data_IF_904918794012
#
_entry.id   IF_904918794012
#
_cell.length_a   1.000
_cell.length_b   1.000
_cell.length_c   1.000
_cell.angle_alpha   90.00
_cell.angle_beta   90.00
_cell.angle_gamma   90.00
#
_symmetry.space_group_name_H-M   'P 1'
#
loop_
_entity.id
_entity.type
_entity.pdbx_description
1 polymer ?
#
# COMPACT_ATOMS: atom_id res chain seq x y z
N UNK A 1 22.36 15.45 6.67
CA UNK A 1 22.96 15.54 5.47
C UNK A 1 23.80 14.24 4.93
N UNK A 2 24.66 13.29 5.85
CA UNK A 2 25.79 12.03 5.14
C UNK A 2 24.69 11.48 4.72
N UNK A 3 23.99 11.01 5.21
CA UNK A 3 22.14 9.91 5.03
C UNK A 3 22.02 10.62 3.66
N UNK A 4 21.48 11.52 3.92
CA UNK A 4 20.64 11.96 2.67
C UNK A 4 21.27 11.86 1.05
N UNK A 5 22.57 12.34 1.14
CA UNK A 5 24.03 12.20 0.51
C UNK A 5 23.87 10.76 0.06
N UNK A 6 23.88 9.63 0.83
CA UNK A 6 24.05 8.31 0.43
C UNK A 6 22.69 7.87 -0.36
N UNK A 7 21.85 8.25 0.07
CA UNK A 7 20.61 7.39 -0.07
C UNK A 7 20.47 7.93 -1.84
N UNK A 8 20.45 9.27 -1.72
CA UNK A 8 20.22 10.30 -3.00
C UNK A 8 21.59 9.61 -4.29
N UNK A 9 23.00 9.19 -3.68
CA UNK A 9 23.92 8.33 -4.48
C UNK A 9 23.17 6.99 -5.00
N UNK A 10 22.64 6.12 -3.93
CA UNK A 10 22.14 5.19 -4.03
C UNK A 10 20.74 4.47 -5.06
N UNK A 11 20.16 5.73 -5.20
CA UNK A 11 18.87 6.07 -6.00
C UNK A 11 19.51 6.21 -7.48
N UNK A 12 20.13 7.14 -7.45
CA UNK A 12 20.96 7.36 -8.60
C UNK A 12 22.22 6.08 -9.58
N UNK A 13 22.69 5.25 -8.64
CA UNK A 13 23.11 3.85 -8.90
C UNK A 13 22.23 2.71 -9.37
N UNK A 14 21.17 3.37 -8.80
CA UNK A 14 19.92 1.64 -8.50
C UNK A 14 19.22 1.97 -10.40
N UNK A 15 19.07 3.40 -10.25
CA UNK A 15 18.25 3.56 -11.40
C UNK A 15 19.12 3.80 -13.28
N UNK A 16 20.39 4.15 -12.70
CA UNK A 16 21.26 3.58 -14.07
C UNK A 16 21.56 2.48 -14.09
N UNK A 17 21.68 2.09 -13.66
CA UNK A 17 21.71 0.56 -13.57
C UNK A 17 20.33 -0.41 -14.15
N UNK A 18 19.25 -0.02 -13.66
CA UNK A 18 18.05 -0.20 -14.98
C UNK A 18 18.45 -0.05 -16.05
N UNK A 19 18.60 1.37 -16.49
CA UNK A 19 18.81 2.12 -17.88
C UNK A 19 17.57 2.33 -18.09
N UNK A 20 16.30 1.93 -17.84
CA UNK A 20 15.08 1.76 -18.46
C UNK A 20 14.61 0.66 -18.70
N UNK A 21 15.43 -0.32 -18.60
CA UNK A 21 14.95 -2.25 -19.13
C UNK A 21 13.96 -2.65 -18.59
N UNK A 22 13.51 -2.37 -17.45
CA UNK A 22 12.52 -2.80 -16.82
C UNK A 22 11.04 -1.98 -17.62
N UNK A 23 11.11 -0.89 -17.65
CA UNK A 23 9.96 0.13 -18.07
C UNK A 23 9.89 0.43 -19.53
N UNK A 24 10.84 0.16 -20.37
CA UNK A 24 11.21 1.10 -21.68
C UNK A 24 11.63 2.25 -21.48
N UNK A 25 11.48 2.83 -20.04
CA UNK A 25 11.30 4.35 -19.88
C UNK A 25 12.55 4.33 -18.63
N UNK A 26 13.20 5.44 -18.69
CA UNK A 26 13.69 5.71 -17.44
C UNK A 26 13.51 6.06 -16.40
N UNK A 27 13.66 5.08 -14.93
CA UNK A 27 13.69 5.39 -13.78
C UNK A 27 13.69 6.68 -13.03
N UNK A 28 15.16 6.84 -13.98
CA UNK A 28 15.86 7.82 -13.33
C UNK A 28 15.18 9.74 -13.11
N UNK A 29 15.40 9.96 -11.88
CA UNK A 29 14.80 11.63 -12.07
C UNK A 29 15.40 12.65 -10.79
N UNK A 30 14.96 13.59 -10.68
CA UNK A 30 15.07 14.74 -9.47
C UNK A 30 14.44 14.05 -8.46
N UNK A 31 15.27 14.00 -7.13
CA UNK A 31 15.08 13.41 -6.01
C UNK A 31 15.17 14.68 -4.95
N UNK A 32 14.02 14.47 -3.78
CA UNK A 32 14.37 15.20 -2.40
C UNK A 32 13.95 14.20 -1.68
N UNK A 33 14.72 14.52 -0.55
CA UNK A 33 14.60 14.13 1.12
C UNK A 33 13.97 15.36 1.80
N UNK A 34 12.92 14.69 2.40
CA UNK A 34 12.52 15.50 3.07
C UNK A 34 12.21 15.15 4.64
N UNK A 35 12.76 16.07 5.86
CA UNK A 35 12.42 15.73 7.47
C UNK A 35 11.07 16.11 7.49
N UNK A 36 9.52 15.97 7.75
CA UNK A 36 8.36 15.85 7.37
C UNK A 36 8.69 16.89 9.21
N UNK A 37 9.20 16.55 10.24
CA UNK A 37 9.11 17.83 11.45
C UNK A 37 9.67 19.08 11.21
N UNK A 38 10.94 19.00 10.63
CA UNK A 38 11.59 19.99 10.46
C UNK A 38 11.52 21.22 8.89
N UNK A 39 10.91 20.19 8.12
CA UNK A 39 10.58 20.31 6.38
C UNK A 39 11.55 20.62 5.87
N UNK A 40 13.18 20.13 6.58
CA UNK A 40 14.37 20.32 6.52
C UNK A 40 14.55 19.74 4.30
N UNK A 41 14.59 19.94 3.61
CA UNK A 41 14.84 19.40 1.93
C UNK A 41 16.10 18.97 1.74
N UNK A 42 16.62 18.38 1.11
CA UNK A 42 17.98 17.72 0.93
C UNK A 42 17.65 17.11 -1.02
N UNK A 43 17.72 17.64 -1.66
CA UNK A 43 17.79 17.35 -3.55
C UNK A 43 18.94 17.67 -3.97
N UNK A 44 19.03 16.38 -5.06
CA UNK A 44 20.34 16.20 -5.83
C UNK A 44 20.17 17.41 -6.86
N UNK A 45 19.53 18.50 -6.80
CA UNK A 45 20.32 19.75 -8.36
C UNK A 45 19.14 21.04 -6.94
N UNK A 46 19.58 22.35 -8.23
CA UNK A 46 18.58 23.34 -7.58
C UNK A 46 17.74 23.18 -8.48
N UNK A 47 16.70 24.60 -7.59
CA UNK A 47 15.23 25.31 -8.13
C UNK A 47 15.63 26.58 -8.50
N UNK A 48 14.70 26.90 -9.42
CA UNK A 48 14.93 28.19 -10.30
C UNK A 48 13.84 29.10 -9.71
N UNK A 49 13.24 28.75 -8.82
CA UNK A 49 12.11 29.70 -7.88
C UNK A 49 11.95 29.64 -6.90
N UNK A 50 13.22 28.90 -6.18
CA UNK A 50 13.49 28.74 -4.35
C UNK A 50 15.27 28.84 -4.81
N UNK A 51 16.02 29.53 -4.72
CA UNK A 51 17.05 29.13 -4.40
C UNK A 51 17.57 28.40 -3.21
N UNK A 52 18.05 26.98 -3.62
CA UNK A 52 18.55 26.11 -2.47
C UNK A 52 20.23 26.64 -2.60
N UNK A 53 20.85 26.25 -1.19
CA UNK A 53 21.68 26.42 -0.67
C UNK A 53 22.90 25.24 -1.53
N UNK A 54 23.65 25.35 -1.90
CA UNK A 54 24.54 24.01 -2.16
C UNK A 54 25.59 24.02 -1.23
N UNK A 55 25.32 22.62 -0.33
CA UNK A 55 26.16 22.09 0.76
C UNK A 55 26.68 20.93 -0.02
N UNK A 56 28.19 20.22 -0.35
CA UNK A 56 28.42 18.86 -0.71
C UNK A 56 28.00 19.39 -1.84
N UNK A 57 27.48 17.69 -1.78
CA UNK A 57 27.17 17.34 -3.15
C UNK A 57 25.60 17.34 -3.72
N UNK A 58 24.72 18.02 -2.56
CA UNK A 58 23.15 18.07 -2.64
C UNK A 58 22.79 19.69 -2.52
N UNK A 59 22.05 20.06 -2.90
CA UNK A 59 21.25 21.35 -2.06
C UNK A 59 20.01 20.78 -1.54
N UNK A 60 20.36 21.74 -0.29
CA UNK A 60 19.72 21.91 1.40
C UNK A 60 19.03 23.48 0.96
N UNK A 61 17.76 23.51 1.97
CA UNK A 61 16.85 24.54 2.23
C UNK A 61 15.24 24.09 2.83
N UNK A 62 14.86 25.02 3.27
CA UNK A 62 13.59 24.23 4.04
C UNK A 62 12.23 23.75 3.16
N UNK A 63 11.27 23.41 3.51
CA UNK A 63 10.09 23.25 1.99
C UNK A 63 9.01 24.25 2.08
N UNK A 64 8.57 25.14 1.47
CA UNK A 64 7.31 26.02 1.33
C UNK A 64 6.38 25.48 2.55
N UNK A 65 5.34 26.08 3.57
CA UNK A 65 4.56 25.56 3.99
C UNK A 65 3.43 24.77 3.20
N UNK A 66 3.00 25.49 1.97
CA UNK A 66 2.01 25.12 1.30
C UNK A 66 2.61 23.92 0.42
N UNK A 67 3.44 23.37 0.21
CA UNK A 67 4.03 22.08 -0.28
C UNK A 67 3.62 21.29 0.71
N UNK A 68 2.53 20.19 0.50
CA UNK A 68 2.62 19.30 1.17
C UNK A 68 4.05 17.84 0.75
N UNK A 69 3.88 17.18 2.26
CA UNK A 69 5.34 16.41 2.11
C UNK A 69 4.68 14.83 2.01
N UNK A 70 5.05 13.91 1.38
CA UNK A 70 4.44 12.47 1.39
C UNK A 70 5.38 11.98 0.76
N UNK A 71 5.66 10.61 0.38
CA UNK A 71 6.25 9.38 -0.42
C UNK A 71 5.50 9.37 -1.47
N UNK A 72 6.15 10.58 -2.77
CA UNK A 72 5.19 10.32 -3.99
C UNK A 72 5.55 11.24 -5.11
N UNK A 73 5.24 11.53 -6.04
CA UNK A 73 5.91 12.20 -6.60
C UNK A 73 5.42 13.33 -6.69
N UNK A 74 5.94 14.81 -7.22
CA UNK A 74 5.32 16.23 -6.69
C UNK A 74 6.00 16.57 -7.66
N UNK A 75 5.15 17.92 -8.23
CA UNK A 75 5.18 19.32 -9.25
C UNK A 75 5.62 20.34 -8.19
N UNK A 76 7.11 20.45 -8.43
CA UNK A 76 6.90 21.84 -7.38
C UNK A 76 8.73 23.12 -8.32
N UNK A 77 8.51 24.24 -8.02
CA UNK A 77 9.57 24.90 -8.55
C UNK A 77 9.54 24.48 -10.58
N UNK A 78 8.84 24.32 -10.82
CA UNK A 78 9.04 23.43 -12.39
C UNK A 78 9.42 22.07 -12.56
N UNK A 79 10.18 21.37 -11.43
CA UNK A 79 10.21 20.10 -11.70
C UNK A 79 9.38 19.00 -10.78
N UNK A 80 9.52 17.90 -12.05
CA UNK A 80 8.73 16.91 -11.16
C UNK A 80 9.75 15.90 -10.15
N UNK A 81 9.51 15.90 -8.90
CA UNK A 81 10.36 15.65 -8.16
C UNK A 81 9.90 13.94 -7.77
N UNK A 82 10.76 13.67 -7.33
CA UNK A 82 10.63 11.81 -6.65
C UNK A 82 10.37 12.75 -4.77
N UNK A 83 9.98 12.32 -4.22
CA UNK A 83 9.89 12.86 -2.46
C UNK A 83 9.90 11.79 -1.44
N UNK A 84 10.85 11.79 -1.12
CA UNK A 84 10.89 10.40 0.08
C UNK A 84 11.23 11.04 1.12
N UNK A 85 10.41 10.49 2.42
CA UNK A 85 10.84 11.33 3.68
C UNK A 85 11.60 10.70 5.00
N UNK A 86 11.86 11.58 5.56
CA UNK A 86 13.28 11.20 6.10
C UNK A 86 12.74 10.78 7.76
N UNK A 87 13.09 10.08 8.32
CA UNK A 87 14.23 9.21 8.52
C UNK A 87 13.61 7.89 7.58
N UNK A 88 15.09 7.47 6.83
CA UNK A 88 14.75 6.44 5.84
C UNK A 88 14.97 5.09 6.52
N UNK A 89 14.06 4.20 6.06
CA UNK A 89 15.10 2.85 6.61
C UNK A 89 15.95 2.42 7.02
N UNK A 90 16.19 1.74 7.87
CA UNK A 90 17.73 1.31 8.45
C UNK A 90 18.08 0.20 7.20
N UNK A 91 17.67 -0.60 7.11
CA UNK A 91 17.72 -1.74 6.52
C UNK A 91 17.59 -1.30 5.12
N UNK A 92 18.51 -1.94 3.94
CA UNK A 92 19.11 -1.32 2.89
C UNK A 92 18.47 -1.67 2.09
N UNK A 93 17.58 -3.45 1.73
CA UNK A 93 16.64 -3.50 1.08
C UNK A 93 15.41 -2.78 1.17
N UNK A 94 14.64 -2.75 2.19
CA UNK A 94 14.13 -1.46 2.30
C UNK A 94 13.92 -0.48 2.26
N UNK A 95 14.89 0.20 2.42
CA UNK A 95 14.98 1.55 1.66
C UNK A 95 15.51 1.66 0.45
N UNK A 96 15.98 0.47 -0.89
CA UNK A 96 16.30 0.85 -1.98
C UNK A 96 15.19 0.12 -2.58
N UNK A 97 14.07 -0.69 -1.40
CA UNK A 97 12.76 -0.70 -2.79
C UNK A 97 12.11 0.46 -2.21
N UNK A 98 11.66 1.41 -1.26
CA UNK A 98 11.43 2.54 -0.91
C UNK A 98 12.21 3.27 -1.88
N UNK A 99 13.35 3.82 -2.22
CA UNK A 99 13.55 4.70 -3.23
C UNK A 99 13.08 4.01 -4.87
N UNK A 100 13.28 3.10 -5.06
CA UNK A 100 13.10 2.28 -6.55
C UNK A 100 11.08 2.91 -6.66
N UNK A 101 10.81 1.92 -5.36
CA UNK A 101 9.08 2.76 -5.73
C UNK A 101 8.75 3.88 -5.55
N UNK A 102 9.30 4.99 -5.12
CA UNK A 102 8.96 6.32 -5.23
C UNK A 102 9.28 6.61 -6.62
N UNK A 103 10.49 6.21 -7.40
CA UNK A 103 11.24 6.53 -8.86
C UNK A 103 9.98 5.93 -9.96
N UNK A 104 9.85 5.17 -9.69
CA UNK A 104 8.30 4.60 -10.06
C UNK A 104 7.06 5.59 -10.36
N UNK A 105 6.91 6.13 -9.36
CA UNK A 105 5.88 7.12 -9.23
C UNK A 105 5.96 8.08 -10.12
N UNK A 106 6.96 8.70 -10.59
CA UNK A 106 7.26 9.93 -10.89
C UNK A 106 7.17 9.78 -12.93
N UNK A 107 7.11 8.41 -12.90
CA UNK A 107 7.18 7.80 -14.76
C UNK A 107 5.77 7.35 -14.09
N UNK A 108 5.07 6.77 -13.63
CA UNK A 108 3.88 6.11 -13.84
C UNK A 108 2.53 7.13 -14.42
N UNK A 109 2.50 8.35 -14.32
CA UNK A 109 1.44 8.50 -15.44
C UNK A 109 1.63 8.37 -17.01
N UNK A 110 2.54 8.65 -17.11
CA UNK A 110 3.32 8.46 -18.59
C UNK A 110 2.93 7.00 -18.96
N UNK A 111 3.51 5.92 -18.18
CA UNK A 111 3.61 4.81 -18.45
C UNK A 111 2.21 4.06 -18.27
N UNK A 112 1.83 3.90 -16.85
CA UNK A 112 1.08 3.14 -16.74
C UNK A 112 -0.16 4.02 -15.04
N UNK A 113 -1.05 4.76 -15.78
CA UNK A 113 -1.60 5.73 -15.09
C UNK A 113 -2.58 4.94 -14.49
N UNK A 114 -2.53 4.63 -13.10
CA UNK A 114 -3.45 4.10 -12.74
C UNK A 114 -5.09 4.27 -12.72
N UNK A 115 -6.16 3.56 -13.24
CA UNK A 115 -7.40 3.63 -13.35
C UNK A 115 -8.07 4.65 -11.64
N UNK A 116 -8.77 5.28 -11.75
CA UNK A 116 -9.63 5.80 -10.56
C UNK A 116 -10.69 4.66 -9.95
N UNK A 117 -11.07 4.06 -8.61
CA UNK A 117 -11.51 3.67 -8.65
C UNK A 117 -11.71 3.47 -6.80
N UNK A 118 -12.87 3.04 -6.39
CA UNK A 118 -13.08 3.27 -4.85
C UNK A 118 -12.53 2.26 -4.18
N UNK A 119 -11.84 2.53 -3.46
CA UNK A 119 -11.48 2.18 -2.23
C UNK A 119 -11.87 0.61 -1.99
N UNK A 120 -11.37 -0.82 -1.61
CA UNK A 120 -11.85 -1.83 -1.67
C UNK A 120 -11.93 -2.08 -0.09
N UNK A 121 -12.95 -1.63 -0.19
CA UNK A 121 -13.47 -1.87 1.84
C UNK A 121 -14.05 -2.94 2.07
N UNK A 122 -13.79 -3.69 1.30
CA UNK A 122 -14.31 -4.89 1.21
C UNK A 122 -12.95 -6.22 1.97
N UNK A 123 -12.23 -5.97 1.49
CA UNK A 123 -10.99 -6.22 1.83
C UNK A 123 -10.63 -6.31 3.58
N UNK A 124 -11.83 -5.16 4.27
CA UNK A 124 -11.76 -5.43 5.84
C UNK A 124 -13.23 -6.05 6.35
N UNK A 125 -14.12 -6.75 5.62
CA UNK A 125 -14.59 -7.26 6.02
C UNK A 125 -14.15 -8.52 6.32
N UNK A 126 -14.53 -9.48 7.34
CA UNK A 126 -14.46 -10.70 8.02
C UNK A 126 -13.90 -11.87 6.52
N UNK A 127 -15.16 -11.95 5.81
CA UNK A 127 -14.92 -12.66 4.61
C UNK A 127 -13.71 -12.53 3.38
N UNK A 128 -13.50 -11.13 3.54
CA UNK A 128 -12.51 -10.53 2.55
C UNK A 128 -11.27 -10.49 3.01
N UNK A 129 -11.39 -10.58 4.45
CA UNK A 129 -9.82 -10.84 5.35
C UNK A 129 -9.52 -12.38 5.36
N UNK A 130 -10.26 -13.10 5.58
CA UNK A 130 -10.20 -14.20 5.38
C UNK A 130 -9.28 -14.84 3.97
N UNK A 131 -10.16 -14.46 3.07
CA UNK A 131 -9.87 -15.13 1.85
C UNK A 131 -8.80 -14.31 1.77
N UNK A 132 -7.92 -13.49 1.61
CA UNK A 132 -7.32 -12.55 1.09
C UNK A 132 -5.49 -13.30 1.69
N UNK A 133 -6.19 -13.18 3.04
CA UNK A 133 -4.53 -14.19 3.93
C UNK A 133 -4.61 -15.78 3.74
N UNK A 134 -5.48 -16.09 2.65
CA UNK A 134 -5.67 -17.47 2.07
C UNK A 134 -4.99 -17.27 0.48
N UNK A 135 -5.22 -16.53 0.07
CA UNK A 135 -4.47 -15.88 -1.09
C UNK A 135 -3.04 -15.57 -0.78
N UNK A 136 -2.92 -14.95 0.22
CA UNK A 136 -1.11 -14.42 0.06
C UNK A 136 -0.42 -15.70 0.84
N UNK A 137 -0.67 -16.66 1.58
CA UNK A 137 -0.33 -17.99 2.25
C UNK A 137 -0.12 -18.63 0.99
N UNK A 138 -1.14 -18.75 -0.23
CA UNK A 138 -1.12 -19.53 -1.23
C UNK A 138 -0.14 -18.93 -2.80
N UNK A 139 -0.03 -17.61 -2.50
CA UNK A 139 1.54 -16.42 -3.17
C UNK A 139 2.36 -16.89 -2.81
N UNK A 140 2.74 -17.14 -1.48
CA UNK A 140 3.80 -17.00 -1.02
C UNK A 140 4.91 -18.77 -1.18
N UNK A 141 3.93 -19.75 -1.02
CA UNK A 141 4.03 -21.25 -1.78
C UNK A 141 4.26 -21.29 -3.14
N UNK A 142 3.56 -20.23 -4.08
CA UNK A 142 3.45 -20.35 -5.51
C UNK A 142 5.39 -19.72 -5.64
N UNK A 143 5.81 -18.92 -4.75
CA UNK A 143 6.92 -17.88 -5.10
C UNK A 143 8.38 -18.80 -4.57
N UNK A 144 7.96 -19.79 -3.29
CA UNK A 144 8.81 -20.85 -3.21
C UNK A 144 9.15 -21.61 -3.71
N UNK A 145 8.15 -22.51 -4.45
CA UNK A 145 7.87 -23.69 -5.61
C UNK A 145 8.10 -23.29 -7.28
N UNK A 146 8.76 -24.40 -8.14
CA UNK A 146 8.76 -24.06 -9.28
C UNK A 146 7.44 -25.61 -10.21
N UNK A 147 7.42 -25.38 -11.39
CA UNK A 147 6.81 -26.70 -12.00
C UNK A 147 5.72 -26.69 -11.92
N UNK A 148 4.71 -27.98 -11.37
CA UNK A 148 3.14 -28.56 -11.31
C UNK A 148 3.17 -27.95 -9.88
N UNK A 149 4.21 -27.69 -8.92
CA UNK A 149 3.65 -27.04 -7.37
C UNK A 149 3.20 -25.94 -7.40
N UNK A 150 4.40 -25.41 -8.17
CA UNK A 150 3.85 -23.75 -8.41
C UNK A 150 2.93 -23.68 -9.30
N UNK A 151 2.34 -24.19 -10.03
CA UNK A 151 1.03 -23.81 -10.95
C UNK A 151 -0.22 -24.47 -10.11
N UNK A 152 -0.13 -25.35 -8.99
CA UNK A 152 -1.12 -25.72 -8.49
C UNK A 152 -1.11 -24.49 -7.35
N UNK A 153 -0.44 -23.85 -6.25
CA UNK A 153 -0.32 -23.39 -5.45
C UNK A 153 -0.90 -21.92 -5.69
N UNK A 154 -0.71 -21.53 -7.55
CA UNK A 154 -1.25 -20.28 -8.32
C UNK A 154 -2.99 -20.64 -8.72
N UNK A 155 -3.15 -21.80 -8.79
CA UNK A 155 -4.81 -22.14 -9.08
C UNK A 155 -5.24 -21.78 -7.69
N UNK A 156 -4.74 -22.16 -6.86
CA UNK A 156 -5.44 -22.19 -4.98
C UNK A 156 -5.78 -20.49 -4.97
N UNK A 157 -4.40 -19.89 -4.84
CA UNK A 157 -4.41 -18.50 -4.75
C UNK A 157 -5.60 -17.84 -5.69
N UNK A 158 -6.04 -17.93 -6.75
CA UNK A 158 -6.41 -17.50 -7.72
C UNK A 158 -8.04 -18.33 -7.63
N UNK A 159 -8.58 -18.90 -6.67
CA UNK A 159 -9.59 -19.45 -6.68
C UNK A 159 -10.00 -18.93 -5.24
N UNK A 160 -8.65 -18.34 -4.22
CA UNK A 160 -8.99 -17.54 -2.96
C UNK A 160 -9.72 -16.56 -3.64
N UNK A 161 -8.95 -15.40 -4.68
CA UNK A 161 -9.48 -14.18 -5.16
C UNK A 161 -10.78 -14.33 -5.84
N UNK A 162 -10.88 -15.02 -6.56
CA UNK A 162 -11.78 -15.23 -7.30
C UNK A 162 -13.20 -15.16 -6.23
N UNK A 163 -13.30 -16.50 -5.40
CA UNK A 163 -14.32 -16.32 -4.69
C UNK A 163 -14.48 -14.99 -3.59
N UNK A 164 -13.93 -14.40 -3.41
CA UNK A 164 -13.28 -13.24 -2.33
C UNK A 164 -13.87 -11.70 -3.52
N UNK A 165 -13.63 -11.97 -4.30
CA UNK A 165 -13.89 -10.49 -5.65
C UNK A 165 -16.14 -10.98 -6.08
N UNK A 166 -16.12 -12.01 -6.07
CA UNK A 166 -17.61 -12.90 -5.93
C UNK A 166 -18.57 -12.44 -5.17
N UNK A 167 -18.11 -11.78 -3.54
CA UNK A 167 -18.83 -11.27 -2.50
C UNK A 167 -19.47 -9.87 -2.45
N UNK A 168 -18.62 -9.03 -3.55
CA UNK A 168 -18.66 -7.57 -3.62
C UNK A 168 -18.51 -7.05 -4.87
N UNK A 169 -19.63 -6.10 -5.44
CA UNK A 169 -19.87 -5.89 -6.69
C UNK A 169 -18.69 -5.05 -6.53
N UNK A 170 -17.97 -4.75 -7.89
CA UNK A 170 -16.81 -4.16 -8.65
C UNK A 170 -15.93 -4.29 -7.51
N UNK A 171 -15.47 -5.39 -6.99
CA UNK A 171 -14.31 -5.59 -6.14
C UNK A 171 -12.75 -5.87 -7.00
N UNK A 172 -13.17 -6.63 -8.16
CA UNK A 172 -12.23 -6.56 -9.03
C UNK A 172 -11.74 -5.12 -9.53
N UNK A 173 -12.36 -4.24 -9.75
CA UNK A 173 -11.63 -3.06 -10.55
C UNK A 173 -11.07 -2.43 -9.44
N UNK A 174 -11.60 -2.26 -8.38
CA UNK A 174 -11.35 -1.41 -6.77
C UNK A 174 -9.83 -2.04 -6.39
N UNK A 175 -9.45 -3.04 -6.32
CA UNK A 175 -8.55 -3.76 -6.28
C UNK A 175 -7.88 -3.45 -6.74
N UNK A 176 -7.73 -3.87 -8.66
CA UNK A 176 -7.00 -3.82 -9.55
C UNK A 176 -6.51 -2.65 -9.85
N UNK A 177 -7.36 -1.25 -9.49
CA UNK A 177 -6.73 -0.09 -9.28
C UNK A 177 -5.58 0.21 -8.36
N UNK A 178 -5.65 -0.34 -7.11
CA UNK A 178 -4.55 -0.19 -6.46
C UNK A 178 -3.44 -0.80 -6.64
N UNK A 179 -3.58 -1.72 -6.88
CA UNK A 179 -2.36 -3.01 -7.36
C UNK A 179 -1.98 -2.56 -8.87
N UNK A 180 -2.34 -1.42 -9.10
CA UNK A 180 -1.95 -0.31 -10.75
C UNK A 180 -1.26 0.56 -10.07
N UNK A 181 -1.72 0.97 -9.39
CA UNK A 181 -1.40 2.32 -8.37
C UNK A 181 0.10 1.96 -7.53
N UNK A 182 -0.11 0.94 -6.37
CA UNK A 182 0.89 0.54 -5.60
C UNK A 182 2.09 -0.43 -5.61
N UNK A 183 0.77 -1.49 -6.35
CA UNK A 183 0.78 -2.91 -6.44
C UNK A 183 2.72 -2.84 -7.61
N UNK A 184 2.61 -1.95 -8.95
CA UNK A 184 3.37 -2.26 -10.01
C UNK A 184 4.65 -1.43 -9.18
N UNK A 185 4.28 0.08 -8.24
CA UNK A 185 5.36 0.88 -7.61
C UNK A 185 6.14 -0.10 -6.64
N UNK A 186 5.41 -1.03 -6.27
CA UNK A 186 6.23 -1.81 -4.52
C UNK A 186 6.85 -3.16 -5.64
N UNK A 187 6.89 -3.38 -6.80
CA UNK A 187 6.90 -4.50 -7.43
C UNK A 187 8.17 -3.89 -8.28
N UNK A 188 8.38 -2.77 -8.96
CA UNK A 188 9.96 -1.98 -9.17
C UNK A 188 10.44 -1.58 -8.30
N UNK A 189 10.18 -1.04 -7.17
CA UNK A 189 10.98 -1.32 -5.84
C UNK A 189 11.69 -2.14 -5.44
N UNK A 190 11.00 -3.52 -5.18
CA UNK A 190 11.69 -4.97 -5.10
C UNK A 190 12.06 -5.56 -6.50
N UNK A 191 12.12 -4.87 -7.49
CA UNK A 191 12.70 -5.98 -8.54
C UNK A 191 14.43 -4.75 -8.29
N UNK A 192 14.27 -3.46 -8.56
CA UNK A 192 15.37 -2.97 -8.52
C UNK A 192 16.53 -2.59 -7.51
N UNK A 193 15.32 -1.91 -6.56
CA UNK A 193 16.28 -1.98 -5.05
C UNK A 193 16.60 -3.76 -4.47
N UNK A 194 15.69 -4.19 -4.04
CA UNK A 194 15.98 -5.71 -3.42
C UNK A 194 16.83 -6.75 -4.22
N UNK A 195 16.73 -6.30 -5.78
CA UNK A 195 17.95 -7.56 -6.60
C UNK A 195 17.26 -9.03 -6.44
N UNK A 196 18.22 -9.59 -5.81
CA UNK A 196 18.37 -11.07 -5.79
C UNK A 196 17.54 -11.19 -4.66
N UNK A 197 17.27 -9.91 -3.53
CA UNK A 197 16.18 -10.29 -2.59
C UNK A 197 15.04 -9.81 -2.71
N UNK A 198 14.23 -10.16 -4.37
CA UNK A 198 13.11 -9.54 -4.57
C UNK A 198 11.98 -10.50 -4.11
N UNK A 199 12.34 -11.83 -4.65
CA UNK A 199 11.48 -12.93 -3.86
C UNK A 199 11.80 -13.11 -2.46
N UNK A 200 12.88 -13.26 -1.81
CA UNK A 200 12.24 -13.30 -0.25
C UNK A 200 12.19 -12.43 0.87
N UNK A 201 12.16 -11.81 0.21
CA UNK A 201 11.54 -10.32 0.63
C UNK A 201 9.57 -10.28 0.58
N UNK A 202 9.79 -10.55 -0.56
CA UNK A 202 8.40 -10.64 -0.85
C UNK A 202 7.34 -11.59 -0.35
N UNK A 203 7.97 -12.54 -0.28
CA UNK A 203 7.70 -13.59 0.64
C UNK A 203 7.52 -13.29 2.03
N UNK A 204 8.30 -12.22 2.81
CA UNK A 204 8.48 -11.87 3.62
C UNK A 204 7.27 -10.78 3.89
N UNK A 205 7.24 -10.14 3.08
CA UNK A 205 5.83 -8.96 3.13
C UNK A 205 4.56 -9.93 3.26
N UNK A 206 4.39 -10.77 2.63
CA UNK A 206 3.11 -11.60 2.59
C UNK A 206 2.93 -12.14 3.57
N UNK A 207 3.89 -12.58 4.87
CA UNK A 207 3.76 -13.19 6.20
C UNK A 207 3.82 -12.01 6.73
N UNK A 208 3.79 -10.88 6.91
CA UNK A 208 3.88 -9.58 7.87
C UNK A 208 2.70 -9.10 7.49
N UNK A 209 2.17 -9.20 6.46
CA UNK A 209 1.06 -8.22 5.89
C UNK A 209 -0.18 -9.15 6.47
N UNK A 210 0.07 -10.66 6.30
CA UNK A 210 -0.67 -11.85 6.57
C UNK A 210 -1.38 -11.41 8.05
N UNK A 211 -0.85 -10.65 9.07
CA UNK A 211 -0.86 -10.26 10.41
C UNK A 211 -1.09 -8.73 10.76
N UNK A 212 -1.56 -7.95 9.80
CA UNK A 212 -2.12 -6.70 10.00
C UNK A 212 -3.51 -6.76 10.08
N UNK A 213 -3.81 -5.19 10.75
CA UNK A 213 -5.44 -5.22 11.40
C UNK A 213 -5.94 -4.57 10.05
N UNK A 214 -5.41 -4.11 8.98
CA UNK A 214 -6.21 -3.43 8.18
C UNK A 214 -5.44 -3.26 6.47
N UNK A 215 -6.15 -3.54 5.49
CA UNK A 215 -5.59 -4.13 4.21
C UNK A 215 -6.13 -3.43 3.29
N UNK A 216 -6.94 -2.32 3.31
CA UNK A 216 -7.54 -1.66 2.49
C UNK A 216 -6.94 -0.34 1.47
N UNK A 217 -5.91 -0.16 1.93
CA UNK A 217 -4.69 0.85 1.60
C UNK A 217 -3.31 -0.46 1.40
N UNK A 218 -3.40 -1.16 1.88
CA UNK A 218 -2.12 -1.88 2.26
C UNK A 218 -1.95 -3.22 1.48
N UNK A 219 -2.87 -3.75 1.20
CA UNK A 219 -3.05 -5.39 0.50
C UNK A 219 -1.92 -5.50 -0.97
N UNK A 220 -2.60 -3.82 -1.87
CA UNK A 220 -1.38 -3.86 -3.15
C UNK A 220 -0.28 -4.22 -2.81
N UNK A 221 0.62 -3.67 -1.96
CA UNK A 221 2.11 -3.52 -1.40
C UNK A 221 2.70 -5.35 -1.48
N UNK A 222 1.24 -5.87 -0.79
CA UNK A 222 1.70 -7.65 -0.80
C UNK A 222 1.43 -8.27 -2.10
N UNK A 223 0.36 -7.81 -2.91
CA UNK A 223 -0.38 -8.55 -3.48
C UNK A 223 0.37 -8.45 -5.08
N UNK A 224 0.27 -7.34 -5.23
CA UNK A 224 1.16 -6.45 -6.81
C UNK A 224 2.73 -7.30 -6.70
N UNK A 225 3.48 -7.22 -5.81
CA UNK A 225 4.98 -7.56 -6.35
C UNK A 225 4.91 -9.29 -5.76
N UNK A 226 3.93 -10.03 -5.49
CA UNK A 226 3.79 -11.60 -5.49
C UNK A 226 3.23 -11.87 -6.93
N UNK A 227 2.04 -11.41 -7.41
CA UNK A 227 1.63 -11.42 -8.78
C UNK A 227 2.86 -11.11 -9.93
N UNK A 228 3.36 -10.39 -9.57
CA UNK A 228 4.68 -9.77 -10.89
C UNK A 228 5.58 -10.24 -10.77
N UNK A 229 6.03 -10.86 -9.93
CA UNK A 229 7.40 -12.10 -10.14
C UNK A 229 6.89 -13.03 -10.73
N UNK A 230 5.89 -13.39 -10.03
CA UNK A 230 5.11 -15.07 -10.89
C UNK A 230 5.03 -14.70 -12.07
N UNK A 231 4.63 -13.36 -12.30
CA UNK A 231 4.66 -13.15 -13.93
C UNK A 231 5.82 -12.98 -15.02
N UNK A 232 7.04 -12.66 -14.23
CA UNK A 232 8.61 -12.54 -14.46
C UNK A 232 8.81 -13.87 -15.08
N UNK A 233 8.51 -15.06 -13.77
CA UNK A 233 8.96 -16.31 -14.38
C UNK A 233 8.22 -16.89 -15.17
N UNK A 234 6.75 -16.75 -15.21
CA UNK A 234 5.95 -17.89 -16.30
C UNK A 234 5.15 -16.54 -17.74
N UNK A 235 5.40 -15.45 -17.69
CA UNK A 235 5.28 -14.32 -18.72
C UNK A 235 6.50 -13.16 -19.00
N UNK A 236 7.31 -13.61 -19.26
CA UNK A 236 8.96 -12.41 -19.05
C UNK A 236 8.40 -11.73 -19.68
N UNK A 237 7.37 -11.34 -21.01
CA UNK A 237 7.15 -10.44 -21.70
C UNK A 237 5.80 -9.46 -21.20
N UNK A 238 5.22 -10.05 -20.13
CA UNK A 238 3.77 -9.17 -19.29
C UNK A 238 4.18 -8.03 -19.64
N UNK A 239 5.11 -7.40 -19.25
CA UNK A 239 5.26 -5.43 -18.79
C UNK A 239 4.78 -5.16 -20.27
N UNK A 240 5.02 -5.50 -21.56
CA UNK A 240 4.65 -4.89 -22.64
C UNK A 240 3.20 -5.16 -22.76
N UNK A 241 2.47 -6.05 -22.13
CA UNK A 241 1.06 -6.20 -22.11
C UNK A 241 0.02 -5.83 -21.16
N UNK A 242 0.77 -5.50 -19.77
CA UNK A 242 -0.04 -4.55 -19.01
C UNK A 242 -0.34 -3.42 -19.19
N UNK A 243 -1.68 -3.14 -19.10
CA UNK A 243 -2.90 -1.58 -19.12
C UNK A 243 -2.97 -1.08 -18.11
N UNK A 244 -3.55 -0.38 -17.94
CA UNK A 244 -4.23 0.62 -16.82
C UNK A 244 -5.18 -0.22 -16.29
N UNK A 245 -5.75 -0.89 -16.98
CA UNK A 245 -7.34 -1.46 -16.66
C UNK A 245 -6.78 -3.39 -16.31
N UNK A 246 -5.28 -3.17 -16.73
CA UNK A 246 -5.33 -5.23 -16.46
C UNK A 246 -5.66 -5.84 -15.14
N UNK A 247 -6.01 -7.17 -15.15
CA UNK A 247 -6.31 -7.79 -14.11
C UNK A 247 -4.83 -8.49 -13.75
N UNK A 248 -3.95 -8.28 -12.64
CA UNK A 248 -2.75 -9.24 -12.58
C UNK A 248 -2.99 -10.86 -12.74
N UNK A 249 -3.98 -11.07 -11.91
CA UNK A 249 -4.15 -12.30 -11.32
C UNK A 249 -5.25 -13.14 -12.96
N UNK A 250 -5.95 -12.04 -13.37
CA UNK A 250 -5.93 -12.95 -14.74
C UNK A 250 -4.41 -13.05 -15.81
N UNK A 251 -3.76 -12.28 -15.92
CA UNK A 251 -2.65 -12.43 -16.54
C UNK A 251 -1.76 -13.59 -16.31
N UNK A 252 -1.70 -14.05 -15.12
CA UNK A 252 -0.80 -14.93 -14.38
C UNK A 252 -1.91 -16.38 -14.51
N UNK A 253 -3.33 -16.23 -14.65
CA UNK A 253 -4.00 -17.48 -15.10
C UNK A 253 -4.13 -17.68 -16.22
N UNK A 254 -3.88 -16.74 -17.16
CA UNK A 254 -3.36 -16.81 -18.39
C UNK A 254 -2.19 -17.66 -18.61
N UNK A 255 -1.04 -16.98 -18.18
CA UNK A 255 0.57 -17.32 -18.10
C UNK A 255 0.18 -18.84 -17.81
N UNK A 256 -0.40 -19.40 -16.93
CA UNK A 256 -0.26 -20.91 -16.85
C UNK A 256 -1.36 -21.67 -17.46
N UNK A 257 -1.73 -21.51 -18.73
CA UNK A 257 -2.83 -21.97 -19.60
C UNK A 257 -4.55 -22.02 -18.91
N UNK A 258 -5.18 -21.38 -18.48
CA UNK A 258 -6.42 -20.96 -17.99
C UNK A 258 -6.93 -21.81 -17.36
N UNK A 259 -6.19 -23.01 -16.27
CA UNK A 259 -6.63 -23.94 -15.75
C UNK A 259 -7.71 -23.72 -15.14
N UNK A 260 -8.59 -24.74 -14.85
CA UNK A 260 -9.86 -25.10 -14.10
C UNK A 260 -8.98 -24.58 -12.39
N UNK A 261 -10.02 -23.58 -11.82
CA UNK A 261 -9.89 -23.32 -10.55
C UNK A 261 -10.46 -24.50 -9.65
N UNK A 262 -9.94 -25.01 -8.19
CA UNK A 262 -10.07 -25.93 -7.58
C UNK A 262 -11.21 -24.86 -6.97
N UNK A 263 -12.03 -25.83 -5.89
CA UNK A 263 -13.17 -25.39 -4.97
C UNK A 263 -11.99 -24.87 -3.46
N UNK A 264 -12.95 -23.80 -3.11
CA UNK A 264 -11.79 -22.87 -2.09
C UNK A 264 -12.46 -24.10 -0.87
N UNK A 265 -13.18 -24.76 -0.67
CA UNK A 265 -13.58 -25.59 0.44
C UNK A 265 -12.53 -27.29 0.46
N UNK A 266 -12.23 -27.19 -0.40
CA UNK A 266 -10.97 -28.70 -0.76
C UNK A 266 -9.46 -28.13 -0.55
N UNK A 267 -8.92 -26.67 -0.81
CA UNK A 267 -7.76 -26.66 -0.64
C UNK A 267 -7.59 -25.92 0.51
N UNK A 268 -8.70 -24.90 0.99
CA UNK A 268 -8.14 -23.69 2.60
C UNK A 268 -7.57 -24.67 3.67
N UNK A 269 -7.54 -25.85 3.89
CA UNK A 269 -7.30 -25.87 4.97
C UNK A 269 -5.22 -25.95 4.80
N UNK A 270 -5.05 -26.57 3.33
CA UNK A 270 -3.67 -26.53 3.41
C UNK A 270 -2.73 -25.22 3.49
N UNK A 271 -3.78 -23.81 3.54
CA UNK A 271 -3.68 -22.84 3.60
C UNK A 271 -3.26 -22.11 5.40
N UNK A 272 -4.00 -22.97 6.30
CA UNK A 272 -4.21 -22.86 7.40
C UNK A 272 -5.66 -21.80 7.82
N UNK A 273 -6.38 -22.16 6.97
CA UNK A 273 -7.86 -21.80 7.45
C UNK A 273 -8.19 -21.74 8.59
N UNK A 274 -8.15 -22.88 9.47
CA UNK A 274 -8.80 -22.64 11.22
C UNK A 274 -7.89 -22.02 11.79
N UNK A 275 -7.26 -21.83 11.50
CA UNK A 275 -6.05 -20.97 12.49
C UNK A 275 -6.32 -19.17 11.87
N UNK A 276 -6.76 -18.81 10.91
CA UNK A 276 -7.05 -17.70 10.51
C UNK A 276 -8.99 -17.78 10.89
N UNK A 277 -9.36 -18.58 10.77
CA UNK A 277 -10.36 -18.26 11.31
C UNK A 277 -10.87 -17.82 12.47
N UNK A 278 -10.21 -18.69 13.68
CA UNK A 278 -10.01 -18.49 15.20
C UNK A 278 -9.63 -16.71 14.97
N UNK A 279 -8.62 -16.63 14.53
CA UNK A 279 -8.11 -15.06 14.72
C UNK A 279 -8.99 -14.16 14.35
N UNK A 280 -9.67 -14.47 13.16
CA UNK A 280 -10.80 -12.97 12.55
C UNK A 280 -11.61 -13.19 13.33
N UNK A 281 -12.46 -14.54 14.13
CA UNK A 281 -13.30 -14.46 14.35
C UNK A 281 -12.97 -13.79 15.95
N UNK A 282 -11.80 -14.05 16.65
CA UNK A 282 -11.75 -13.45 17.91
C UNK A 282 -11.46 -11.40 17.30
N UNK A 283 -11.19 -11.12 16.48
CA UNK A 283 -11.07 -9.93 16.01
C UNK A 283 -12.45 -9.41 15.86
N UNK A 284 -13.20 -9.98 15.11
CA UNK A 284 -14.59 -9.88 15.28
C UNK A 284 -15.43 -9.46 16.63
N UNK A 285 -15.27 -10.57 17.38
CA UNK A 285 -15.97 -10.61 18.52
C UNK A 285 -15.14 -9.49 19.22
N UNK A 286 -14.46 -9.31 19.33
CA UNK A 286 -13.79 -7.88 20.35
C UNK A 286 -14.25 -6.89 19.97
N UNK A 287 -14.58 -6.32 18.08
CA UNK A 287 -15.07 -5.50 17.86
C UNK A 287 -16.10 -5.50 18.14
N UNK A 288 -17.17 -6.82 18.01
CA UNK A 288 -18.69 -6.18 18.38
C UNK A 288 -18.94 -6.16 19.84
N UNK A 289 -17.60 -6.76 20.89
CA UNK A 289 -17.90 -6.46 22.05
C UNK A 289 -17.66 -4.64 22.33
N UNK A 290 -16.69 -4.50 21.55
CA UNK A 290 -16.40 -2.86 21.79
C UNK A 290 -17.75 -2.15 21.30
N UNK A 291 -18.43 -2.19 20.05
CA UNK A 291 -19.36 -2.04 19.72
C UNK A 291 -20.90 -2.23 20.49
N UNK A 292 -20.45 -3.05 21.24
CA UNK A 292 -21.95 -3.02 22.23
C UNK A 292 -21.70 -1.88 23.23
N UNK A 293 -20.72 -1.75 24.07
CA UNK A 293 -20.48 -1.25 25.27
C UNK A 293 -20.63 0.62 24.72
N UNK A 294 -20.08 1.50 23.26
CA UNK A 294 -20.07 1.89 22.87
C UNK A 294 -21.74 2.71 22.64
N UNK A 295 -22.52 1.22 21.59
CA UNK A 295 -23.85 1.69 21.42
C UNK A 295 -24.56 1.77 22.78
N UNK A 296 -24.62 1.10 24.13
CA UNK A 296 -25.12 1.16 24.87
C UNK A 296 -24.78 2.74 25.40
N UNK A 297 -23.74 3.04 25.91
CA UNK A 297 -23.38 4.57 26.28
C UNK A 297 -23.35 5.46 25.59
N UNK A 298 -23.31 6.05 24.19
CA UNK A 298 -23.57 6.75 23.19
C UNK A 298 -24.52 6.73 22.73
N UNK A 299 -25.69 5.94 22.33
CA UNK A 299 -27.05 6.40 21.83
C UNK A 299 -27.92 5.67 22.38
N UNK A 300 -28.22 4.23 23.27
CA UNK A 300 -29.48 3.82 24.21
C UNK A 300 -29.29 4.41 25.13
N UNK A 301 -28.61 5.08 25.89
CA UNK A 301 -28.19 5.60 26.85
C UNK A 301 -29.03 6.88 27.56
N UNK A 302 -28.68 7.99 28.21
CA UNK A 302 -29.14 9.33 28.52
C UNK A 302 -28.19 9.97 27.71
N UNK A 303 -28.02 10.89 26.34
CA UNK A 303 -27.09 11.27 25.72
C UNK A 303 -27.34 13.01 25.74
N UNK A 304 -26.76 13.35 25.61
CA UNK A 304 -26.35 14.74 25.58
C UNK A 304 -26.00 14.78 23.72
N UNK A 305 -27.22 15.70 23.19
CA UNK A 305 -27.28 15.74 21.85
C UNK A 305 -27.32 17.64 21.54
N UNK A 306 -26.02 17.61 20.70
CA UNK A 306 -25.49 19.29 20.45
C UNK A 306 -25.77 19.40 19.36
N UNK A 307 -26.41 19.95 18.52
CA UNK A 307 -26.21 20.36 17.10
C UNK A 307 -24.90 21.23 16.48
N UNK A 308 -24.60 20.63 15.30
CA UNK A 308 -23.17 21.04 14.63
C UNK A 308 -23.75 22.19 13.69
N UNK A 309 -23.44 23.47 13.92
CA UNK A 309 -23.39 24.47 13.03
C UNK A 309 -22.10 24.63 11.91
N UNK A 310 -21.52 25.20 12.53
CA UNK A 310 -19.90 25.57 12.15
C UNK A 310 -18.72 24.63 12.81
N UNK A 311 -19.21 23.80 12.96
CA UNK A 311 -17.97 22.74 13.31
C UNK A 311 -16.64 22.77 13.12
N UNK A 312 -15.76 23.19 13.45
CA UNK A 312 -14.35 22.05 13.54
C UNK A 312 -13.86 21.59 14.51
N UNK A 313 -13.23 20.13 14.18
CA UNK A 313 -12.66 19.14 15.02
C UNK A 313 -11.17 18.65 15.11
N UNK A 314 -10.39 18.19 15.85
CA UNK A 314 -9.51 18.01 15.78
C UNK A 314 -9.66 16.89 16.70
N UNK A 315 -8.63 15.95 16.15
CA UNK A 315 -9.00 14.01 16.30
C UNK A 315 -7.81 13.43 15.97
N UNK A 316 -7.53 12.36 16.87
CA UNK A 316 -6.41 11.17 16.61
C UNK A 316 -7.46 10.30 16.01
N UNK A 317 -6.75 10.23 14.42
CA UNK A 317 -7.69 9.63 13.14
C UNK A 317 -7.34 8.01 13.53
N UNK A 318 -6.06 7.46 14.11
CA UNK A 318 -5.83 6.07 14.91
C UNK A 318 -6.97 5.43 15.39
N UNK A 319 -7.79 6.36 16.62
CA UNK A 319 -8.35 6.10 17.49
C UNK A 319 -9.92 5.55 17.14
N UNK A 320 -10.43 6.50 16.00
CA UNK A 320 -11.54 6.50 16.06
C UNK A 320 -12.37 5.07 15.65
N UNK A 321 -13.68 5.19 16.52
CA UNK A 321 -14.48 3.45 16.35
C UNK A 321 -15.47 3.56 14.98
N UNK A 322 -15.83 2.80 14.22
CA UNK A 322 -17.21 3.25 13.08
C UNK A 322 -17.96 2.56 14.08
N UNK A 323 -19.14 2.95 13.77
CA UNK A 323 -20.49 2.26 14.60
C UNK A 323 -21.82 2.86 14.16
N UNK A 324 -21.86 1.76 12.97
CA UNK A 324 -23.29 2.14 12.10
C UNK A 324 -24.69 1.30 13.05
N UNK A 325 -25.68 2.05 12.64
CA UNK A 325 -25.91 3.74 12.03
C UNK A 325 -25.50 4.09 12.93
N UNK A 326 -25.27 4.31 14.29
CA UNK A 326 -25.06 5.10 15.14
C UNK A 326 -24.19 6.55 14.95
N UNK A 327 -23.23 6.11 14.00
CA UNK A 327 -21.74 7.07 13.41
C UNK A 327 -21.02 7.03 13.65
N UNK A 328 -19.46 7.65 14.10
CA UNK A 328 -18.80 7.23 14.48
C UNK A 328 -17.94 7.98 15.86
N UNK A 329 -17.62 6.96 16.75
CA UNK A 329 -17.14 6.84 17.92
C UNK A 329 -15.51 7.95 17.97
N UNK A 330 -15.57 9.22 18.58
CA UNK A 330 -13.68 9.76 18.76
C UNK A 330 -13.48 9.91 20.04
N UNK A 331 -12.50 8.59 20.77
CA UNK A 331 -12.80 8.60 22.01
C UNK A 331 -11.76 9.75 22.68
N UNK A 332 -10.97 10.44 21.81
CA UNK A 332 -10.54 11.91 21.69
C UNK A 332 -10.77 13.01 20.64
N UNK A 333 -11.40 14.14 21.41
CA UNK A 333 -11.46 15.45 20.32
C UNK A 333 -11.40 16.57 20.51
N UNK A 334 -11.34 17.56 20.22
CA UNK A 334 -11.63 19.02 20.40
C UNK A 334 -12.70 19.52 19.30
N UNK A 335 -13.91 19.71 19.75
CA UNK A 335 -14.97 19.89 18.84
C UNK A 335 -14.80 21.33 19.23
N UNK A 336 -15.05 22.25 18.10
CA UNK A 336 -15.41 23.73 18.66
C UNK A 336 -16.48 24.36 17.53
N UNK A 337 -17.28 25.13 17.72
CA UNK A 337 -18.47 25.87 17.19
C UNK A 337 -19.00 26.61 17.79
N UNK A 338 -20.23 27.15 16.91
CA UNK A 338 -20.70 28.59 17.98
C UNK A 338 -21.46 28.33 19.45
N UNK A 339 -21.41 27.17 19.84
CA UNK A 339 -21.92 26.95 20.88
C UNK A 339 -20.53 27.04 22.25
N UNK A 340 -19.15 26.77 21.56
CA UNK A 340 -18.41 26.94 22.35
C UNK A 340 -17.40 25.71 21.85
N UNK A 341 -16.57 25.10 23.19
CA UNK A 341 -15.63 24.30 22.76
C UNK A 341 -16.12 23.14 23.95
N UNK A 342 -15.80 22.10 23.26
CA UNK A 342 -16.06 20.69 23.88
C UNK A 342 -14.63 19.53 23.69
N UNK A 343 -14.68 19.15 24.93
CA UNK A 343 -13.21 18.75 25.10
C UNK A 343 -13.26 16.87 25.29
N UNK A 344 -13.27 16.10 24.13
CA UNK A 344 -13.56 14.76 24.52
C UNK A 344 -12.28 14.10 25.41
N UNK A 345 -11.76 13.30 26.12
CA UNK A 345 -11.22 12.72 26.82
C UNK A 345 -11.56 11.26 26.92
N UNK A 346 -10.58 10.49 26.57
CA UNK A 346 -10.95 8.89 26.85
C UNK A 346 -10.47 8.66 28.42
N UNK A 347 -11.71 8.30 29.46
CA UNK A 347 -11.50 7.70 30.88
C UNK A 347 -10.51 6.57 31.04
#
# INVERSE_FOLDING_TARGET
>A
MKVASEAITEQHDLCQHDAGRLWGLSICGPIMLVDPETRTLYADRNTTEHDLRAEGSLFTGTLPPDVSIANTSINWAGIRWIMVLLPLPSDMVARDTLLMHESYHRIQPARLPPPKADLPDHLDTYDGRMLLRLEWRALALALRTDGDAQRSAICDALAFRKLRRGLTKDAAERENALEMLEGIAEYTGKRLGAGSKAVPSTIDTLSTYDQRDGYVRSFAYASGPAYCLLLDRLSPAWREKVRPGSDLGEMLHRAIGNVALPQVMSIRDRYGYADIQRQETAKADAHARQAAVWQSALADGPVLRVPLIHMKIEFNPQTVFALPPSGTVYPTAIIRDDWGTLTVRQS
#
